data_IF_124201893447
#
_entry.id   IF_124201893447
#
_cell.length_a   1.000
_cell.length_b   1.000
_cell.length_c   1.000
_cell.angle_alpha   90.00
_cell.angle_beta   90.00
_cell.angle_gamma   90.00
#
_symmetry.space_group_name_H-M   'P 1'
#
loop_
_entity.id
_entity.type
_entity.pdbx_description
1 polymer ?
#
# COMPACT_ATOMS: atom_id res chain seq x y z
N UNK A 1 22.94 24.51 14.37
CA UNK A 1 22.85 23.29 14.03
C UNK A 1 22.39 23.00 12.94
N UNK A 2 22.57 22.38 11.52
CA UNK A 2 22.52 22.24 10.59
C UNK A 2 22.10 20.21 10.63
N UNK A 3 20.89 20.58 10.31
CA UNK A 3 20.29 18.65 10.63
C UNK A 3 19.05 19.05 9.80
N UNK A 4 19.05 19.19 9.09
CA UNK A 4 17.53 18.71 8.16
C UNK A 4 17.36 17.06 7.90
N UNK A 5 16.76 16.77 8.96
CA UNK A 5 15.43 15.59 9.02
C UNK A 5 14.55 15.77 7.68
N UNK A 6 14.81 15.42 6.25
CA UNK A 6 14.18 15.01 5.46
C UNK A 6 13.25 13.54 5.91
N UNK A 7 11.95 14.19 5.96
CA UNK A 7 11.17 13.21 6.60
C UNK A 7 11.77 11.37 6.08
N UNK A 8 12.36 10.57 6.23
CA UNK A 8 12.44 9.22 6.24
C UNK A 8 11.22 8.47 6.30
N UNK A 9 10.33 8.84 4.95
CA UNK A 9 9.21 7.92 4.42
C UNK A 9 9.82 6.29 4.12
N UNK A 10 9.13 5.27 4.83
CA UNK A 10 9.76 4.14 4.13
C UNK A 10 8.34 3.87 3.13
N UNK A 11 9.19 3.36 1.60
CA UNK A 11 8.15 2.68 0.92
C UNK A 11 8.33 1.33 0.74
N UNK A 12 6.60 0.89 1.04
CA UNK A 12 7.19 -1.39 0.75
C UNK A 12 6.19 -1.47 -0.24
N UNK A 13 6.69 -1.95 -1.63
CA UNK A 13 5.72 -2.17 -2.37
C UNK A 13 5.34 -3.80 -2.19
N UNK A 14 4.26 -3.92 -2.63
CA UNK A 14 3.56 -5.49 -2.30
C UNK A 14 3.01 -6.07 -3.72
N UNK A 15 3.21 -6.81 -3.91
CA UNK A 15 2.42 -7.19 -5.37
C UNK A 15 0.85 -8.25 -4.84
N UNK A 16 0.14 -7.87 -5.74
CA UNK A 16 -1.17 -8.29 -5.59
C UNK A 16 -1.57 -9.45 -6.51
N UNK A 17 -2.26 -10.19 -6.57
CA UNK A 17 -2.80 -11.40 -7.45
C UNK A 17 -4.46 -10.65 -7.49
N UNK A 18 -5.14 -11.19 -8.77
CA UNK A 18 -6.31 -11.25 -8.55
C UNK A 18 -6.95 -9.52 -9.46
N UNK A 19 -6.36 -8.68 -9.02
CA UNK A 19 -6.85 -7.11 -10.32
C UNK A 19 -6.74 -7.02 -11.44
N UNK A 20 -8.27 -7.25 -11.42
CA UNK A 20 -9.44 -7.26 -12.56
C UNK A 20 -10.23 -7.02 -12.76
N UNK A 21 -10.29 -5.90 -12.28
CA UNK A 21 -11.33 -4.89 -12.03
C UNK A 21 -11.09 -3.50 -11.79
N UNK A 22 -11.46 -2.55 -12.81
CA UNK A 22 -10.46 -0.92 -12.70
C UNK A 22 -11.75 -0.73 -11.12
N UNK A 23 -12.68 -0.79 -11.10
CA UNK A 23 -13.17 0.37 -10.19
C UNK A 23 -13.10 0.04 -8.68
N UNK A 24 -12.15 -1.11 -8.58
CA UNK A 24 -11.79 -1.04 -6.85
C UNK A 24 -10.35 -0.34 -6.70
N UNK A 25 -9.45 0.01 -7.68
CA UNK A 25 -8.39 0.70 -7.09
C UNK A 25 -8.67 2.39 -6.22
N UNK A 26 -9.42 2.74 -6.54
CA UNK A 26 -9.91 3.94 -5.66
C UNK A 26 -10.30 3.37 -4.09
N UNK A 27 -11.53 2.07 -4.01
CA UNK A 27 -11.87 1.85 -2.47
C UNK A 27 -10.41 1.41 -1.85
N UNK A 28 -9.57 0.49 -2.68
CA UNK A 28 -8.30 0.30 -1.95
C UNK A 28 -6.95 1.13 -1.58
N UNK A 29 -6.86 2.18 -2.20
CA UNK A 29 -5.85 3.24 -2.16
C UNK A 29 -6.86 4.15 -0.84
N UNK A 30 -8.10 3.99 -0.64
CA UNK A 30 -8.65 4.59 0.76
C UNK A 30 -8.00 3.61 1.85
N UNK A 31 -8.68 2.68 1.22
CA UNK A 31 -8.61 1.76 3.02
C UNK A 31 -7.20 1.32 2.74
N UNK A 32 -6.24 1.52 2.36
CA UNK A 32 -4.89 1.18 2.92
C UNK A 32 -4.51 2.19 3.55
N UNK A 33 -5.18 3.51 2.63
CA UNK A 33 -5.03 5.45 3.13
C UNK A 33 -5.01 5.43 4.77
N UNK A 34 -6.05 4.71 4.98
CA UNK A 34 -6.73 5.01 6.07
C UNK A 34 -6.17 4.06 6.81
N UNK A 35 -4.83 3.26 6.89
CA UNK A 35 -4.30 2.42 7.72
C UNK A 35 -3.34 3.40 8.77
N UNK A 36 -2.85 3.34 10.18
CA UNK A 36 -2.13 4.30 10.78
C UNK A 36 -1.07 4.36 10.32
N UNK A 37 0.04 5.29 10.07
CA UNK A 37 1.21 5.56 9.40
C UNK A 37 1.31 5.00 8.25
N UNK A 38 0.27 5.40 7.07
CA UNK A 38 0.80 5.43 6.03
C UNK A 38 0.19 7.11 5.18
N UNK A 39 1.35 7.51 4.77
CA UNK A 39 1.04 8.51 3.92
C UNK A 39 0.97 8.68 2.54
N UNK A 40 0.86 8.05 2.09
CA UNK A 40 -0.14 7.57 0.54
C UNK A 40 0.20 6.68 0.15
N UNK A 41 -0.69 6.12 -0.77
CA UNK A 41 -0.55 4.79 -1.57
C UNK A 41 -0.66 5.17 -3.02
N UNK A 42 -0.23 4.34 -3.90
CA UNK A 42 0.10 3.94 -5.27
C UNK A 42 -0.26 2.48 -5.59
N UNK A 43 -1.52 2.41 -6.41
CA UNK A 43 -1.76 1.17 -6.96
C UNK A 43 -1.60 1.16 -8.39
N UNK A 44 -0.49 0.33 -8.97
CA UNK A 44 -0.25 -0.01 -10.50
C UNK A 44 -1.53 -1.14 -10.72
N UNK A 45 -2.25 -1.02 -11.25
CA UNK A 45 -2.90 -1.95 -12.11
C UNK A 45 -2.31 -2.83 -13.21
N UNK A 46 -1.11 -2.25 -13.95
CA UNK A 46 -0.23 -2.56 -15.24
C UNK A 46 0.43 -3.71 -14.83
N UNK A 47 1.29 -3.23 -13.49
CA UNK A 47 2.07 -4.20 -13.18
C UNK A 47 1.71 -5.06 -11.98
N UNK A 48 0.99 -5.08 -11.55
CA UNK A 48 -0.06 -5.57 -10.29
C UNK A 48 0.41 -5.33 -9.17
N UNK A 49 0.89 -4.17 -8.78
CA UNK A 49 1.64 -3.59 -7.67
C UNK A 49 1.50 -2.60 -6.97
N UNK A 50 1.28 -2.79 -5.16
CA UNK A 50 0.55 -1.44 -4.34
C UNK A 50 1.77 -1.31 -3.94
N UNK A 51 2.08 0.09 -3.71
CA UNK A 51 3.09 1.04 -3.27
C UNK A 51 2.53 1.56 -2.01
N UNK A 52 3.16 1.32 -0.81
CA UNK A 52 2.74 1.74 0.68
C UNK A 52 3.47 3.02 0.22
N UNK A 53 3.59 4.10 1.35
CA UNK A 53 4.52 5.33 1.45
C UNK A 53 4.03 5.46 3.09
N UNK A 54 4.75 5.09 3.80
CA UNK A 54 4.50 5.29 5.51
C UNK A 54 5.89 5.96 6.45
N UNK A 55 5.47 6.46 7.37
CA UNK A 55 6.74 7.02 8.22
C UNK A 55 7.41 5.73 9.25
N UNK A 56 6.78 4.88 8.83
CA UNK A 56 7.16 3.50 9.77
C UNK A 56 6.97 2.37 8.55
N UNK A 57 7.72 1.21 8.80
CA UNK A 57 7.35 0.08 8.23
C UNK A 57 5.67 -0.29 8.47
N UNK A 58 4.99 -0.34 7.31
CA UNK A 58 3.38 -0.86 7.55
C UNK A 58 3.30 -2.18 7.65
N UNK A 59 2.29 -2.21 8.80
CA UNK A 59 2.20 -3.98 8.85
C UNK A 59 1.08 -4.50 7.90
N UNK A 60 2.47 -5.56 7.20
CA UNK A 60 1.95 -6.24 6.22
C UNK A 60 0.33 -7.00 6.69
N UNK A 61 0.11 -7.75 7.37
CA UNK A 61 -1.02 -8.14 8.00
C UNK A 61 -1.99 -7.38 7.46
N UNK A 62 -2.27 -5.94 8.17
CA UNK A 62 -2.73 -5.41 7.99
C UNK A 62 -3.56 -4.82 6.90
N UNK A 63 -2.53 -4.67 5.75
CA UNK A 63 -2.36 -4.46 4.36
C UNK A 63 -3.40 -5.77 3.54
N UNK A 64 -2.76 -6.94 3.99
CA UNK A 64 -3.32 -8.18 3.30
C UNK A 64 -4.74 -8.29 3.81
N UNK A 65 -5.18 -8.09 5.12
CA UNK A 65 -5.91 -7.90 5.12
C UNK A 65 -6.92 -7.24 4.52
N UNK A 66 -6.85 -5.63 4.17
CA UNK A 66 -8.01 -4.90 3.60
C UNK A 66 -7.69 -5.22 1.78
N UNK A 67 -6.87 -5.45 1.65
CA UNK A 67 -6.82 -6.20 0.26
C UNK A 67 -7.17 -7.41 0.22
N UNK A 68 -7.62 -8.59 0.96
CA UNK A 68 -8.40 -9.65 1.32
C UNK A 68 -10.05 -8.95 1.09
N UNK A 69 -9.73 -8.03 2.17
CA UNK A 69 -11.91 -7.86 2.39
C UNK A 69 -12.55 -7.20 1.04
N UNK A 70 -11.37 -6.54 0.07
CA UNK A 70 -11.50 -5.80 -1.30
C UNK A 70 -11.71 -6.30 -2.28
N UNK A 71 -11.41 -8.22 -1.90
CA UNK A 71 -11.84 -9.02 -2.93
C UNK A 71 -9.98 -9.28 -3.55
N UNK A 72 -9.19 -8.88 -3.03
CA UNK A 72 -8.02 -9.27 -3.65
C UNK A 72 -6.92 -10.39 -3.31
N UNK A 73 -6.09 -10.67 -3.72
CA UNK A 73 -4.57 -11.30 -2.46
C UNK A 73 -3.59 -10.73 -2.88
N UNK A 74 -3.28 -10.53 -1.24
CA UNK A 74 -1.57 -9.99 -1.69
C UNK A 74 -0.73 -11.46 -1.44
N UNK A 75 -0.01 -11.15 -2.95
CA UNK A 75 1.02 -12.60 -3.12
C UNK A 75 2.21 -12.48 -2.28
N UNK A 76 2.43 -11.23 -1.62
CA UNK A 76 3.95 -10.73 -1.00
C UNK A 76 4.24 -9.83 -1.21
N UNK A 77 5.86 -8.89 -0.63
CA UNK A 77 6.21 -8.08 -0.63
C UNK A 77 6.92 -8.14 -2.19
N UNK A 78 6.78 -6.85 -3.01
CA UNK A 78 7.28 -7.03 -4.53
C UNK A 78 8.90 -6.43 -4.52
#
# INVERSE_FOLDING_TARGET
>A
MSSSRTTEAVTTAYAVSGMSCGHCRATLTQVIGELDGVSAVDVDLATGVVTVTSAAEPDDAKVAEVVDEAGYELTGRA
#
